data_IF_983203418315
#
_entry.id   IF_983203418315
#
_cell.length_a   1.000
_cell.length_b   1.000
_cell.length_c   1.000
_cell.angle_alpha   90.00
_cell.angle_beta   90.00
_cell.angle_gamma   90.00
#
_symmetry.space_group_name_H-M   'P 1'
#
loop_
_entity.id
_entity.type
_entity.pdbx_description
1 polymer ?
#
# COMPACT_ATOMS: atom_id res chain seq x y z
N UNK A 1 -32.67 3.93 -37.92
CA UNK A 1 -32.20 2.78 -37.67
C UNK A 1 -30.86 2.57 -37.88
N UNK A 2 -29.73 2.60 -36.92
CA UNK A 2 -28.40 3.05 -37.40
C UNK A 2 -27.51 2.32 -35.70
N UNK A 3 -27.00 1.01 -35.90
CA UNK A 3 -26.14 0.40 -35.49
C UNK A 3 -25.55 -0.30 -35.54
N UNK A 4 -23.84 -0.03 -36.42
CA UNK A 4 -22.79 -0.59 -36.22
C UNK A 4 -22.60 -1.07 -35.33
N UNK A 5 -22.42 -2.07 -34.96
CA UNK A 5 -21.57 -2.86 -33.46
C UNK A 5 -20.18 -2.49 -34.26
N UNK A 6 -19.01 -2.21 -33.26
CA UNK A 6 -17.63 -2.05 -33.45
C UNK A 6 -17.25 -3.00 -32.40
N UNK A 7 -16.51 -4.47 -33.18
CA UNK A 7 -15.92 -5.15 -32.37
C UNK A 7 -14.52 -4.65 -32.50
N UNK A 8 -13.35 -5.41 -31.21
CA UNK A 8 -12.15 -5.58 -30.63
C UNK A 8 -11.13 -4.28 -30.43
N UNK A 9 -11.32 -4.62 -28.88
CA UNK A 9 -9.85 -3.63 -28.07
C UNK A 9 -9.92 -4.27 -26.47
N UNK A 10 -10.08 -5.25 -26.41
CA UNK A 10 -9.85 -5.54 -24.93
C UNK A 10 -8.29 -6.76 -24.63
N UNK A 11 -7.25 -6.31 -25.14
CA UNK A 11 -6.48 -7.46 -24.97
C UNK A 11 -5.49 -7.30 -24.32
N UNK A 12 -5.38 -5.75 -24.10
CA UNK A 12 -4.15 -4.97 -23.82
C UNK A 12 -3.85 -4.49 -21.96
N UNK A 13 -4.91 -4.50 -21.64
CA UNK A 13 -5.07 -4.07 -20.21
C UNK A 13 -4.38 -5.30 -19.17
N UNK A 14 -5.09 -6.70 -19.31
CA UNK A 14 -4.60 -7.56 -18.33
C UNK A 14 -3.25 -7.47 -18.38
N UNK A 15 -2.05 -7.70 -19.15
CA UNK A 15 -1.08 -7.64 -18.88
C UNK A 15 0.00 -6.46 -18.22
N UNK A 16 -1.04 -5.35 -18.19
CA UNK A 16 -0.34 -4.27 -17.48
C UNK A 16 -0.22 -4.19 -16.02
N UNK A 17 -1.41 -4.68 -15.92
CA UNK A 17 -1.86 -4.69 -14.08
C UNK A 17 -1.13 -5.84 -13.32
N UNK A 18 -0.97 -6.93 -13.72
CA UNK A 18 0.69 -8.23 -13.17
C UNK A 18 1.66 -7.63 -13.31
N UNK A 19 1.95 -6.40 -13.77
CA UNK A 19 3.52 -5.81 -13.66
C UNK A 19 3.07 -4.76 -12.61
N UNK A 20 1.70 -4.05 -12.87
CA UNK A 20 1.90 -3.08 -11.47
C UNK A 20 1.54 -3.51 -9.95
N UNK A 21 0.97 -5.01 -9.77
CA UNK A 21 0.82 -4.98 -8.51
C UNK A 21 2.28 -6.04 -7.48
N UNK A 22 2.92 -6.44 -8.62
CA UNK A 22 4.50 -6.72 -8.88
C UNK A 22 5.51 -5.58 -8.21
N UNK A 23 4.95 -4.26 -9.17
CA UNK A 23 5.61 -3.12 -8.70
C UNK A 23 5.51 -2.65 -7.74
N UNK A 24 3.84 -2.52 -6.80
CA UNK A 24 3.73 -2.20 -5.83
C UNK A 24 4.58 -2.77 -4.98
N UNK A 25 4.53 -4.18 -4.72
CA UNK A 25 5.41 -4.85 -4.04
C UNK A 25 6.93 -4.95 -4.09
N UNK A 26 7.41 -4.66 -4.93
CA UNK A 26 8.99 -4.52 -5.08
C UNK A 26 8.90 -2.70 -4.80
N UNK A 27 8.25 -1.93 -5.29
CA UNK A 27 8.32 -0.66 -5.20
C UNK A 27 8.09 -0.80 -3.37
N UNK A 28 7.42 -1.03 -2.37
CA UNK A 28 7.01 -1.14 -0.84
C UNK A 28 8.40 -1.48 -0.56
N UNK A 29 9.03 -2.76 -1.08
CA UNK A 29 10.31 -3.79 -0.41
C UNK A 29 11.46 -2.31 -0.97
N UNK A 30 11.50 -1.20 -2.03
CA UNK A 30 12.57 -0.23 -2.21
C UNK A 30 11.99 0.95 -1.26
N UNK A 31 11.59 1.69 -0.81
CA UNK A 31 11.08 2.27 0.59
C UNK A 31 11.36 2.39 1.29
N UNK A 32 11.34 0.56 1.83
CA UNK A 32 11.67 -0.38 3.18
C UNK A 32 13.39 -0.40 3.00
N UNK A 33 14.16 -0.40 2.27
CA UNK A 33 15.38 -0.53 1.83
C UNK A 33 16.66 0.37 2.45
N UNK A 34 16.20 1.28 2.46
CA UNK A 34 17.21 2.54 3.32
C UNK A 34 16.13 3.95 3.14
N UNK A 35 16.42 4.30 4.53
CA UNK A 35 15.77 5.92 5.00
C UNK A 35 16.39 6.63 3.26
N UNK A 36 17.33 7.17 2.67
CA UNK A 36 17.24 7.90 1.15
C UNK A 36 16.75 7.62 0.47
N UNK A 37 16.14 6.44 0.24
CA UNK A 37 15.54 5.79 -0.99
C UNK A 37 14.34 6.83 -1.28
N UNK A 38 13.55 7.21 -0.47
CA UNK A 38 12.06 8.32 -0.50
C UNK A 38 12.75 9.64 -1.00
N UNK A 39 14.00 10.15 -0.35
CA UNK A 39 14.80 11.89 -1.21
C UNK A 39 15.37 11.15 -2.30
N UNK A 40 15.65 9.96 -2.47
CA UNK A 40 16.28 9.54 -4.27
C UNK A 40 15.24 9.39 -5.26
N UNK A 41 13.92 9.13 -4.60
CA UNK A 41 12.79 9.04 -5.53
C UNK A 41 11.54 9.94 -5.61
N UNK A 42 12.35 10.84 -4.45
CA UNK A 42 11.88 12.44 -4.91
C UNK A 42 12.21 12.92 -5.43
N UNK A 43 13.58 12.89 -6.18
CA UNK A 43 14.04 13.07 -7.33
C UNK A 43 13.91 13.09 -8.67
N UNK A 44 13.31 11.78 -8.39
CA UNK A 44 12.87 11.29 -9.98
C UNK A 44 11.56 11.56 -10.22
N UNK A 45 10.29 11.29 -9.37
CA UNK A 45 9.10 11.15 -9.29
C UNK A 45 8.73 13.48 -10.05
N UNK A 46 9.68 14.02 -9.92
CA UNK A 46 10.00 15.45 -10.62
C UNK A 46 9.74 15.48 -11.87
N UNK A 47 10.14 14.36 -12.55
CA UNK A 47 9.74 14.16 -13.99
C UNK A 47 8.34 14.19 -14.78
N UNK A 48 8.04 15.02 -15.51
CA UNK A 48 6.66 15.09 -16.14
C UNK A 48 5.37 13.64 -16.17
N UNK A 49 6.12 12.84 -16.36
CA UNK A 49 5.04 11.57 -16.19
C UNK A 49 5.28 10.49 -15.34
N UNK A 50 5.47 10.79 -14.07
CA UNK A 50 5.25 10.19 -13.01
C UNK A 50 4.01 9.63 -12.80
N UNK A 51 3.50 8.52 -12.62
CA UNK A 51 2.45 7.49 -12.62
C UNK A 51 2.07 7.94 -11.08
N UNK A 52 0.28 8.40 -11.05
CA UNK A 52 -0.20 9.20 -9.96
C UNK A 52 -0.39 7.98 -8.66
N UNK A 53 -0.29 6.25 -9.31
CA UNK A 53 -0.09 6.18 -8.12
C UNK A 53 0.86 6.09 -7.13
N UNK A 54 1.98 5.92 -7.78
CA UNK A 54 2.94 6.25 -6.75
C UNK A 54 3.28 7.35 -5.66
N UNK A 55 2.76 8.86 -6.13
CA UNK A 55 2.27 9.55 -4.72
C UNK A 55 1.43 8.96 -3.87
N UNK A 56 0.19 8.07 -4.65
CA UNK A 56 -0.43 7.43 -3.31
C UNK A 56 0.12 6.09 -2.52
N UNK A 57 1.11 5.55 -3.31
CA UNK A 57 2.04 4.52 -2.58
C UNK A 57 2.71 5.57 -1.62
N UNK A 58 3.43 6.30 -1.83
CA UNK A 58 4.12 7.50 -0.93
C UNK A 58 3.38 7.83 0.60
N UNK A 59 2.37 8.19 0.34
CA UNK A 59 1.11 8.57 1.32
C UNK A 59 0.76 7.44 2.50
N UNK A 60 0.57 6.33 1.44
CA UNK A 60 0.00 5.34 2.95
C UNK A 60 0.91 4.89 3.20
N UNK A 61 2.72 4.44 2.86
CA UNK A 61 3.41 3.83 3.10
C UNK A 61 3.79 4.94 4.45
N UNK A 62 4.04 6.57 4.37
CA UNK A 62 4.10 7.29 5.31
C UNK A 62 3.30 7.34 6.46
N UNK A 63 1.99 7.11 6.05
CA UNK A 63 1.11 7.89 7.11
C UNK A 63 -0.40 6.59 7.59
N UNK A 64 -0.09 5.42 6.25
CA UNK A 64 -0.80 4.25 7.15
C UNK A 64 -2.78 5.05 6.08
N UNK A 65 -2.55 5.68 5.35
CA UNK A 65 -3.50 6.53 4.94
C UNK A 65 -4.13 6.12 3.51
N UNK A 66 -5.52 5.72 3.29
CA UNK A 66 -5.54 5.54 2.13
C UNK A 66 -6.28 6.96 1.13
N UNK A 67 -5.80 7.82 0.42
CA UNK A 67 -5.76 8.91 -0.53
C UNK A 67 -6.25 8.90 -1.63
N UNK A 68 -6.77 9.70 -2.39
CA UNK A 68 -7.27 9.48 -3.63
C UNK A 68 -6.12 9.84 -4.39
N UNK A 69 -5.85 9.80 -5.87
CA UNK A 69 -4.64 9.89 -6.91
C UNK A 69 -4.36 11.30 -6.81
N UNK A 70 -5.60 12.46 -6.69
CA UNK A 70 -6.00 14.09 -7.16
C UNK A 70 -5.47 14.28 -5.84
N UNK A 71 -5.55 13.79 -4.47
CA UNK A 71 -5.07 14.65 -3.39
C UNK A 71 -3.53 14.24 -2.91
N UNK A 72 -3.44 12.50 -3.40
CA UNK A 72 -2.10 12.25 -3.02
C UNK A 72 -1.25 13.20 -3.97
N UNK A 73 -1.20 13.52 -4.67
CA UNK A 73 -0.12 14.55 -5.65
C UNK A 73 -0.23 15.46 -4.99
N UNK A 74 -1.40 16.51 -4.35
CA UNK A 74 -1.28 17.65 -3.90
C UNK A 74 -0.68 17.45 -2.73
N UNK A 75 -1.05 16.54 -1.81
CA UNK A 75 -0.16 16.15 -0.32
C UNK A 75 1.36 16.26 -0.66
N UNK A 76 1.62 15.59 -1.34
CA UNK A 76 3.22 15.26 -1.96
C UNK A 76 4.04 16.78 -2.16
N UNK A 77 3.24 17.61 -2.90
CA UNK A 77 4.01 18.92 -3.03
C UNK A 77 3.90 19.92 -2.02
N UNK A 78 2.47 19.49 -1.38
CA UNK A 78 2.81 20.27 -0.22
C UNK A 78 3.82 19.96 0.93
N UNK A 79 4.31 18.34 0.97
CA UNK A 79 5.43 17.99 2.00
C UNK A 79 6.60 18.43 1.21
N UNK A 80 6.87 18.21 0.12
CA UNK A 80 7.75 18.70 -0.46
C UNK A 80 8.77 20.35 -0.30
N UNK A 81 7.32 21.37 -0.54
CA UNK A 81 7.62 23.06 0.24
C UNK A 81 7.63 22.55 1.49
N UNK A 82 7.59 22.27 2.28
CA UNK A 82 7.26 21.97 3.38
C UNK A 82 8.69 21.66 3.77
N UNK A 83 9.54 20.64 3.40
CA UNK A 83 10.66 20.25 3.50
C UNK A 83 11.36 21.36 3.27
N UNK A 84 11.46 22.07 2.03
CA UNK A 84 12.21 23.09 1.86
C UNK A 84 12.31 24.25 2.74
N UNK A 85 11.45 24.57 3.07
CA UNK A 85 10.71 25.51 4.26
C UNK A 85 11.37 25.41 5.60
N UNK A 86 11.70 24.01 6.04
CA UNK A 86 12.01 23.90 7.28
C UNK A 86 13.73 23.44 7.32
N UNK A 87 13.79 23.03 6.06
CA UNK A 87 15.29 22.73 5.73
C UNK A 87 16.04 23.68 6.28
N UNK A 88 15.80 24.85 5.21
CA UNK A 88 16.60 26.66 5.45
C UNK A 88 16.53 27.24 6.68
N UNK A 89 15.38 26.80 7.37
CA UNK A 89 15.17 27.38 8.91
C UNK A 89 15.72 26.56 9.83
N UNK A 90 15.93 25.29 9.59
CA UNK A 90 17.12 24.54 10.35
C UNK A 90 18.50 24.60 9.66
N UNK A 91 18.73 25.13 8.79
CA UNK A 91 20.39 25.39 8.54
C UNK A 91 20.65 23.79 8.18
N UNK A 92 19.70 22.33 7.76
CA UNK A 92 20.12 21.44 7.74
C UNK A 92 19.33 20.64 6.70
N UNK A 93 19.72 19.67 5.77
CA UNK A 93 18.20 19.05 5.06
C UNK A 93 17.76 17.94 6.44
N UNK A 94 16.57 18.05 6.60
CA UNK A 94 15.40 17.40 7.45
C UNK A 94 14.69 16.22 6.55
N UNK A 95 15.62 16.12 5.52
CA UNK A 95 14.70 14.48 4.66
C UNK A 95 13.00 14.87 4.56
N UNK A 96 12.73 13.81 3.80
CA UNK A 96 11.11 14.11 3.29
C UNK A 96 9.65 13.66 4.53
N UNK A 97 10.61 12.04 5.37
CA UNK A 97 9.50 11.82 6.21
C UNK A 97 9.68 12.75 7.63
N UNK A 98 10.47 13.41 8.02
CA UNK A 98 10.65 14.20 8.94
C UNK A 98 9.47 15.19 8.38
N UNK A 99 9.48 15.83 7.09
CA UNK A 99 8.64 16.92 6.51
C UNK A 99 7.36 16.86 6.56
N UNK A 100 6.80 15.10 5.82
CA UNK A 100 5.85 14.56 5.93
C UNK A 100 4.93 14.60 7.42
N UNK A 101 5.50 13.78 8.39
CA UNK A 101 5.16 14.14 9.70
C UNK A 101 4.29 15.08 10.27
N UNK A 102 5.87 16.37 10.25
CA UNK A 102 5.47 17.43 10.34
C UNK A 102 4.23 17.94 9.88
N UNK A 103 3.74 18.04 8.41
CA UNK A 103 2.74 18.59 7.25
C UNK A 103 1.51 17.76 7.88
N UNK A 104 1.62 16.60 7.92
CA UNK A 104 0.44 15.62 8.34
C UNK A 104 0.02 16.10 9.93
N UNK A 105 0.82 16.57 11.03
CA UNK A 105 0.06 16.38 12.70
C UNK A 105 0.09 18.16 12.53
N UNK A 106 0.65 19.05 11.87
CA UNK A 106 0.39 20.31 12.53
C UNK A 106 -0.09 20.94 11.32
N UNK A 107 -0.04 20.67 10.14
CA UNK A 107 -0.67 21.62 9.06
C UNK A 107 -2.38 21.11 8.71
N UNK A 108 -2.51 19.63 8.43
CA UNK A 108 -3.59 19.12 8.32
C UNK A 108 -3.94 18.44 9.60
N UNK A 109 -3.53 18.19 10.13
CA UNK A 109 -4.36 17.61 11.65
C UNK A 109 -4.81 15.80 11.73
N UNK A 110 -4.47 15.45 10.29
CA UNK A 110 -4.59 14.07 10.22
C UNK A 110 -3.67 13.11 10.80
N UNK A 111 -3.05 13.45 11.62
CA UNK A 111 -2.50 12.46 12.65
C UNK A 111 -3.00 13.12 13.88
N UNK A 112 -3.35 11.92 14.53
CA UNK A 112 -3.74 12.77 16.26
C UNK A 112 -2.19 11.99 17.37
N UNK A 113 -1.93 10.95 16.70
CA UNK A 113 -1.40 10.99 17.72
C UNK A 113 0.40 9.74 17.43
N UNK A 114 1.00 10.57 16.65
CA UNK A 114 2.19 9.83 15.64
C UNK A 114 3.05 9.09 17.58
N UNK A 115 3.64 8.05 16.70
CA UNK A 115 4.83 7.05 17.34
C UNK A 115 5.49 6.76 16.33
N UNK A 116 6.93 7.07 17.14
CA UNK A 116 8.23 6.87 16.60
C UNK A 116 8.68 5.11 16.37
N UNK A 117 8.64 4.73 15.42
CA UNK A 117 8.57 2.80 15.48
C UNK A 117 9.64 2.52 14.32
N UNK A 118 11.04 2.28 14.43
CA UNK A 118 11.39 1.72 13.19
C UNK A 118 10.76 0.77 12.79
N UNK A 119 11.29 0.93 11.15
CA UNK A 119 10.08 0.29 10.28
C UNK A 119 10.14 -1.54 10.12
N UNK A 120 11.53 -1.99 9.89
CA UNK A 120 11.71 -2.86 10.41
C UNK A 120 11.14 -4.16 11.61
N UNK A 121 10.96 -3.06 12.63
CA UNK A 121 10.31 -3.75 13.61
C UNK A 121 8.34 -3.54 14.01
N UNK A 122 8.05 -2.64 12.68
CA UNK A 122 6.63 -2.35 12.45
C UNK A 122 6.17 -3.53 11.99
N UNK A 123 6.90 -3.52 10.69
CA UNK A 123 6.77 -4.68 9.70
C UNK A 123 6.74 -5.97 10.64
N UNK A 124 7.78 -6.43 11.55
CA UNK A 124 7.60 -7.75 12.04
C UNK A 124 5.68 -7.41 13.01
N UNK A 125 5.86 -6.80 13.37
CA UNK A 125 4.59 -6.54 14.72
C UNK A 125 3.47 -6.80 13.85
N UNK A 126 3.62 -6.18 12.33
CA UNK A 126 2.32 -6.46 11.36
C UNK A 126 2.10 -7.74 10.87
N UNK A 127 3.49 -8.76 10.67
CA UNK A 127 3.59 -10.00 10.17
C UNK A 127 2.89 -11.09 11.01
N UNK A 128 3.28 -10.68 12.31
CA UNK A 128 2.75 -11.36 13.63
C UNK A 128 0.99 -11.82 13.52
N UNK A 129 0.63 -10.32 13.28
CA UNK A 129 -0.56 -9.00 13.62
C UNK A 129 -1.49 -9.81 11.91
N UNK A 130 -0.68 -10.27 11.19
CA UNK A 130 -1.21 -10.97 9.82
C UNK A 130 -1.43 -12.11 9.88
N UNK A 131 -0.46 -13.06 10.37
CA UNK A 131 -0.03 -14.93 10.37
C UNK A 131 -0.73 -15.49 11.57
N UNK A 132 -2.25 -16.22 10.34
CA UNK A 132 -1.97 -17.32 12.01
C UNK A 132 -1.15 -18.31 12.23
N UNK A 133 -0.10 -17.83 13.33
CA UNK A 133 1.62 -18.56 13.86
C UNK A 133 1.44 -20.15 13.83
N UNK A 134 0.07 -20.84 13.71
CA UNK A 134 -0.04 -22.16 13.59
C UNK A 134 -0.01 -23.24 12.23
N UNK A 135 -0.24 -22.10 11.16
CA UNK A 135 -0.44 -22.10 10.10
C UNK A 135 0.32 -21.54 8.69
N UNK A 136 1.14 -20.44 9.39
CA UNK A 136 1.66 -20.02 8.45
C UNK A 136 0.89 -19.21 7.15
N UNK A 137 -0.09 -19.31 7.17
CA UNK A 137 -1.44 -18.73 6.48
C UNK A 137 -1.93 -17.30 7.02
N UNK A 138 -2.07 -16.45 6.24
CA UNK A 138 -2.47 -14.96 6.73
C UNK A 138 -4.06 -15.46 7.40
N UNK A 139 -4.11 -14.53 8.69
CA UNK A 139 -5.42 -14.96 9.07
C UNK A 139 -6.47 -14.22 8.44
N UNK A 140 -7.69 -14.58 9.15
CA UNK A 140 -8.90 -14.54 8.76
C UNK A 140 -9.22 -12.81 8.64
N UNK A 141 -8.87 -11.78 9.28
CA UNK A 141 -8.81 -10.51 9.35
C UNK A 141 -7.94 -10.02 8.10
N UNK A 142 -6.90 -9.99 8.18
CA UNK A 142 -6.25 -9.91 6.60
C UNK A 142 -6.62 -10.37 5.35
N UNK A 143 -7.21 -11.76 5.19
CA UNK A 143 -7.96 -11.66 4.57
C UNK A 143 -9.46 -10.84 3.90
N UNK A 144 -10.01 -10.78 5.16
CA UNK A 144 -11.38 -9.85 4.67
C UNK A 144 -11.09 -8.56 4.36
N UNK A 145 -9.60 -7.68 4.64
CA UNK A 145 -9.28 -6.64 4.27
C UNK A 145 -8.66 -6.60 3.26
N UNK A 146 -8.01 -7.65 2.50
CA UNK A 146 -7.74 -7.63 0.60
C UNK A 146 -8.61 -7.82 -0.13
N UNK A 147 -9.64 -8.84 0.46
CA UNK A 147 -10.59 -9.22 -0.18
C UNK A 147 -11.45 -7.91 -0.82
N UNK A 148 -11.94 -7.19 0.58
CA UNK A 148 -12.52 -6.07 0.23
C UNK A 148 -11.94 -4.79 -0.87
N UNK A 149 -10.80 -4.73 -0.56
CA UNK A 149 -10.17 -3.90 -1.46
C UNK A 149 -9.71 -4.46 -3.01
N UNK A 150 -9.82 -5.39 -2.99
CA UNK A 150 -9.55 -6.42 -4.48
C UNK A 150 -11.15 -6.39 -4.53
N UNK A 151 -12.08 -6.41 -3.98
CA UNK A 151 -13.22 -6.50 -4.34
C UNK A 151 -14.00 -5.08 -5.20
N UNK A 152 -13.45 -3.90 -4.27
CA UNK A 152 -13.64 -2.34 -4.99
C UNK A 152 -13.05 -2.11 -6.00
N UNK A 153 -11.82 -2.72 -6.37
CA UNK A 153 -11.27 -2.46 -7.21
C UNK A 153 -11.63 -3.08 -8.46
N UNK A 154 -12.22 -4.14 -8.32
CA UNK A 154 -12.70 -4.45 -9.49
C UNK A 154 -13.57 -4.51 -9.91
N UNK A 155 -14.34 -3.52 -9.04
CA UNK A 155 -15.63 -2.72 -9.05
C UNK A 155 -15.40 -1.37 -10.55
N UNK A 156 -14.15 -1.04 -9.47
CA UNK A 156 -13.68 0.34 -10.50
C UNK A 156 -12.84 0.06 -11.88
N UNK A 157 -12.74 -1.37 -11.78
CA UNK A 157 -12.02 -1.25 -13.20
C UNK A 157 -12.71 -2.39 -14.07
N UNK A 158 -14.12 -2.74 -13.80
CA UNK A 158 -14.72 -3.91 -14.36
C UNK A 158 -14.33 -5.25 -14.60
N UNK A 159 -13.46 -5.65 -13.41
CA UNK A 159 -12.95 -6.94 -13.58
C UNK A 159 -13.40 -8.43 -12.86
N UNK A 160 -13.36 -9.23 -13.72
CA UNK A 160 -14.12 -10.43 -12.47
C UNK A 160 -13.11 -10.47 -11.53
N UNK A 161 -14.25 -10.89 -10.45
CA UNK A 161 -13.56 -10.99 -8.67
C UNK A 161 -13.78 -12.64 -8.13
N UNK A 162 -13.24 -13.44 -8.03
CA UNK A 162 -13.95 -14.72 -7.29
C UNK A 162 -12.80 -15.32 -5.85
N UNK A 163 -13.39 -15.87 -4.89
CA UNK A 163 -13.09 -16.44 -4.28
C UNK A 163 -12.85 -17.84 -3.61
N UNK A 164 -11.88 -18.21 -3.47
CA UNK A 164 -11.66 -20.38 -3.42
C UNK A 164 -11.81 -19.85 -1.66
N UNK A 165 -12.28 -20.95 -1.47
CA UNK A 165 -12.70 -21.34 0.30
C UNK A 165 -12.74 -23.11 0.08
N UNK A 166 -11.27 -23.50 0.74
CA UNK A 166 -11.36 -24.99 0.73
C UNK A 166 -11.38 -25.02 2.19
N UNK A 167 -11.63 -26.73 2.39
CA UNK A 167 -11.84 -26.68 4.07
C UNK A 167 -10.98 -28.25 3.88
N UNK A 168 -10.94 -28.58 4.93
CA UNK A 168 -10.51 -29.91 5.34
C UNK A 168 -11.61 -30.97 5.98
N UNK A 169 -11.85 -31.95 5.00
CA UNK A 169 -12.98 -33.08 5.27
C UNK A 169 -12.08 -33.71 6.88
N UNK A 170 -13.21 -34.28 8.01
CA UNK A 170 -12.93 -35.40 8.47
C UNK A 170 -11.88 -34.86 10.01
N UNK A 171 -11.36 -33.82 9.53
CA UNK A 171 -10.27 -33.06 10.34
C UNK A 171 -10.48 -33.04 12.11
N UNK A 172 -11.91 -33.38 12.51
CA UNK A 172 -12.50 -34.00 13.94
C UNK A 172 -11.96 -34.98 13.96
N UNK A 173 -12.09 -36.16 13.45
CA UNK A 173 -11.13 -36.93 13.17
C UNK A 173 -9.54 -37.28 13.87
N UNK A 174 -9.11 -36.78 12.94
CA UNK A 174 -7.67 -36.57 12.81
C UNK A 174 -7.01 -36.15 14.00
N UNK A 175 -7.57 -35.34 14.66
CA UNK A 175 -7.44 -34.34 16.23
C UNK A 175 -7.61 -35.30 17.13
N UNK A 176 -8.81 -35.78 16.87
CA UNK A 176 -9.51 -37.21 17.88
C UNK A 176 -8.62 -37.83 17.88
N UNK A 177 -8.15 -38.30 16.87
CA UNK A 177 -7.05 -39.64 16.91
C UNK A 177 -5.71 -39.75 17.03
N UNK A 178 -5.07 -38.40 16.83
CA UNK A 178 -3.38 -37.93 17.27
C UNK A 178 -3.23 -37.04 18.78
N UNK A 179 -4.68 -36.56 19.16
CA UNK A 179 -4.61 -36.36 20.31
C UNK A 179 -4.66 -34.61 20.16
N UNK A 180 -5.41 -33.55 20.83
CA UNK A 180 -5.03 -32.18 20.47
C UNK A 180 -3.43 -32.15 21.20
N UNK A 181 -2.77 -31.82 20.83
CA UNK A 181 -1.43 -31.84 20.09
C UNK A 181 -1.35 -30.08 19.91
N UNK A 182 -1.87 -29.27 20.88
CA UNK A 182 -1.96 -27.71 20.58
C UNK A 182 -1.96 -27.37 22.14
#
# INVERSE_FOLDING_TARGET
MSRENCGKGGSSMGHAYNLAVSEVGDFKKLLLSDSQTIDRITDVTNSDNCPLWVYCAIINFLTGLDVSEEEAKGHYFHILEHKYIISEKLQRDVGFRVAALDYFYNNMHLLKNPCFVEIDFFEKILSLSKEDTKLGCYNIQYFNSIAQNELKRAERYNQSFSIIIMDIDDFKSINDTHGHLF
#
